data_IF_720495989397
#
_entry.id   IF_720495989397
#
_cell.length_a   1.000
_cell.length_b   1.000
_cell.length_c   1.000
_cell.angle_alpha   90.00
_cell.angle_beta   90.00
_cell.angle_gamma   90.00
#
_symmetry.space_group_name_H-M   'P 1'
#
loop_
_entity.id
_entity.type
_entity.pdbx_description
1 polymer ?
#
# COMPACT_ATOMS: atom_id res chain seq x y z
N UNK A 1 4.66 10.17 -1.16
CA UNK A 1 3.95 8.93 -1.45
C UNK A 1 2.65 8.55 -0.24
N UNK A 2 2.75 9.40 1.02
CA UNK A 2 1.36 8.97 1.29
C UNK A 2 0.31 10.03 0.62
N UNK A 3 -0.82 9.97 0.72
CA UNK A 3 -1.82 10.42 0.21
C UNK A 3 -2.07 11.88 1.01
N UNK A 4 -2.36 12.83 0.26
CA UNK A 4 -2.55 14.03 0.78
C UNK A 4 -4.06 14.51 1.87
N UNK A 5 -5.19 13.65 1.32
CA UNK A 5 -5.89 13.42 2.64
C UNK A 5 -5.65 12.93 3.95
N UNK A 6 -4.60 11.90 3.64
CA UNK A 6 -3.71 11.66 5.08
C UNK A 6 -3.00 12.87 6.05
N UNK A 7 -2.26 13.50 5.34
CA UNK A 7 -1.60 14.62 5.80
C UNK A 7 -1.38 15.25 4.70
N UNK A 8 -1.79 16.97 5.14
CA UNK A 8 -1.92 17.80 3.52
C UNK A 8 -0.06 18.24 3.62
N UNK A 9 0.30 18.98 2.38
CA UNK A 9 1.58 18.96 2.11
C UNK A 9 2.23 20.14 2.71
N UNK A 10 1.10 21.30 3.09
CA UNK A 10 1.27 22.50 4.36
C UNK A 10 1.85 21.66 5.61
N UNK A 11 1.09 20.98 5.90
CA UNK A 11 1.87 20.37 7.63
C UNK A 11 3.13 19.54 6.86
N UNK A 12 3.45 18.66 6.14
CA UNK A 12 4.64 18.13 6.06
C UNK A 12 6.26 19.23 5.95
N UNK A 13 5.33 20.51 4.89
CA UNK A 13 6.23 21.53 5.04
C UNK A 13 6.62 22.43 5.87
N UNK A 14 5.85 22.66 6.38
CA UNK A 14 5.46 23.42 8.33
C UNK A 14 6.65 22.40 9.55
N UNK A 15 6.75 20.93 9.32
CA UNK A 15 7.40 19.84 9.90
C UNK A 15 9.05 20.03 9.19
N UNK A 16 9.21 19.99 8.37
CA UNK A 16 10.84 20.53 7.60
C UNK A 16 11.15 21.58 7.93
N UNK A 17 10.23 22.47 7.78
CA UNK A 17 10.93 23.85 7.75
C UNK A 17 11.06 24.08 9.40
N UNK A 18 10.57 23.51 10.50
CA UNK A 18 11.37 23.22 11.90
C UNK A 18 12.22 22.25 12.01
N UNK A 19 12.09 21.60 11.44
CA UNK A 19 13.70 20.61 11.50
C UNK A 19 14.65 21.56 10.86
N UNK A 20 14.25 22.29 10.09
CA UNK A 20 15.51 23.08 9.21
C UNK A 20 16.11 24.17 10.16
N UNK A 21 15.01 24.74 11.16
CA UNK A 21 15.22 25.91 12.38
C UNK A 21 15.98 25.43 13.34
N UNK A 22 15.62 23.90 13.25
CA UNK A 22 16.93 23.42 14.64
C UNK A 22 18.00 23.27 14.18
N UNK A 23 18.11 23.51 12.86
CA UNK A 23 19.95 23.64 12.45
C UNK A 23 19.75 21.61 11.50
N UNK A 24 18.95 21.09 11.17
CA UNK A 24 18.90 20.13 10.30
C UNK A 24 19.33 20.44 8.91
N UNK A 25 20.39 19.88 8.08
CA UNK A 25 20.55 19.73 7.10
C UNK A 25 20.07 18.80 6.05
N UNK A 26 19.28 18.89 5.07
CA UNK A 26 18.58 18.22 4.47
C UNK A 26 19.36 18.67 3.01
N UNK A 27 19.99 17.43 2.30
CA UNK A 27 20.73 16.98 1.52
C UNK A 27 19.47 16.10 0.48
N UNK A 28 18.95 16.84 -0.38
CA UNK A 28 17.85 16.17 -1.47
C UNK A 28 19.00 15.51 -3.04
N UNK A 29 18.32 14.70 -3.40
CA UNK A 29 18.39 14.35 -4.93
C UNK A 29 20.01 13.67 -4.56
N UNK A 30 20.92 13.29 -3.14
CA UNK A 30 21.84 12.85 -2.73
C UNK A 30 22.00 11.28 -2.63
N UNK A 31 22.49 10.48 -2.91
CA UNK A 31 23.10 9.15 -2.50
C UNK A 31 23.31 9.19 -1.20
N UNK A 32 22.87 8.10 -0.11
CA UNK A 32 23.38 8.47 1.03
C UNK A 32 24.76 7.82 1.13
N UNK A 33 25.74 8.29 1.81
CA UNK A 33 27.00 7.67 1.87
C UNK A 33 27.12 6.86 2.49
N UNK A 34 27.98 5.61 2.53
CA UNK A 34 27.98 4.28 3.22
C UNK A 34 28.24 4.46 4.85
N UNK A 35 27.78 3.71 5.47
CA UNK A 35 28.23 3.55 7.10
C UNK A 35 29.75 4.33 7.35
N UNK A 36 30.65 3.72 6.57
CA UNK A 36 32.12 3.72 6.62
C UNK A 36 32.35 5.82 6.36
N UNK A 37 32.18 6.12 5.00
CA UNK A 37 32.01 7.25 5.03
C UNK A 37 31.59 8.37 5.65
N UNK A 38 30.39 7.81 6.47
CA UNK A 38 29.98 8.58 7.18
C UNK A 38 30.15 8.74 8.86
N UNK A 39 31.36 7.84 9.10
CA UNK A 39 32.29 7.57 9.98
C UNK A 39 33.30 8.62 9.83
N UNK A 40 33.68 8.25 8.89
CA UNK A 40 35.11 9.19 8.36
C UNK A 40 35.20 10.86 8.31
N UNK A 41 33.83 11.12 8.15
CA UNK A 41 33.21 12.61 7.88
C UNK A 41 33.10 13.01 9.27
N UNK A 42 33.19 12.20 10.39
CA UNK A 42 32.98 12.26 12.21
C UNK A 42 31.51 12.45 12.27
N UNK A 43 30.80 11.50 11.83
CA UNK A 43 29.45 11.05 12.16
C UNK A 43 29.73 10.35 13.44
N UNK A 44 29.13 10.40 14.88
CA UNK A 44 29.34 9.26 15.63
C UNK A 44 28.13 8.53 15.58
N UNK A 45 26.53 9.16 15.17
CA UNK A 45 25.42 8.52 15.46
C UNK A 45 24.96 8.40 14.23
N UNK A 46 24.34 7.68 13.74
CA UNK A 46 23.88 6.87 12.14
C UNK A 46 22.33 6.51 12.06
N UNK A 47 21.30 7.06 12.11
CA UNK A 47 19.91 6.81 11.89
C UNK A 47 19.62 6.33 10.52
N UNK A 48 19.04 5.04 10.42
CA UNK A 48 18.33 4.76 9.38
C UNK A 48 16.92 4.81 9.04
N UNK A 49 16.28 5.74 8.22
CA UNK A 49 14.71 6.19 8.32
C UNK A 49 14.26 5.89 6.99
N UNK A 50 14.82 4.88 6.16
CA UNK A 50 14.71 4.95 4.77
C UNK A 50 13.47 4.22 4.40
N UNK A 51 12.69 3.86 5.28
CA UNK A 51 11.12 3.27 5.11
C UNK A 51 11.41 1.90 4.35
N UNK A 52 10.28 0.80 3.64
CA UNK A 52 10.28 0.05 3.17
C UNK A 52 9.83 0.14 1.41
N UNK A 53 10.07 0.89 0.95
CA UNK A 53 10.47 0.95 -0.53
C UNK A 53 9.91 -0.02 -1.21
N UNK A 54 10.22 -0.92 -1.05
CA UNK A 54 10.08 -2.23 -2.08
C UNK A 54 8.85 -2.95 -1.89
N UNK A 55 7.85 -2.88 -2.67
CA UNK A 55 6.61 -3.26 -2.90
C UNK A 55 6.56 -4.86 -2.77
N UNK A 56 5.61 -6.05 -2.50
CA UNK A 56 5.39 -6.85 -2.58
C UNK A 56 5.02 -7.18 -3.66
N UNK A 57 5.80 -8.36 -4.55
CA UNK A 57 5.27 -8.78 -5.61
C UNK A 57 4.13 -9.20 -6.25
N UNK A 58 3.03 -9.51 -6.98
CA UNK A 58 1.47 -10.29 -7.10
C UNK A 58 2.12 -10.86 -8.36
N UNK A 59 2.59 -11.70 -8.56
CA UNK A 59 3.08 -12.44 -10.26
C UNK A 59 1.92 -13.09 -10.31
N UNK A 60 0.97 -12.61 -10.89
CA UNK A 60 -0.22 -13.04 -11.60
C UNK A 60 -0.36 -12.92 -13.25
N UNK A 61 -1.36 -13.57 -14.11
CA UNK A 61 -1.32 -12.85 -16.03
C UNK A 61 -1.98 -11.97 -15.32
N UNK A 62 -1.75 -10.98 -16.36
CA UNK A 62 -2.63 -9.44 -16.59
C UNK A 62 -1.78 -8.24 -16.34
N UNK A 63 -2.63 -7.13 -15.98
CA UNK A 63 -2.06 -6.25 -16.03
C UNK A 63 -2.07 -5.58 -14.19
N UNK A 64 -1.01 -5.94 -14.05
CA UNK A 64 -0.92 -5.70 -12.43
C UNK A 64 0.04 -4.24 -12.49
N UNK A 65 0.15 -3.32 -11.48
CA UNK A 65 1.10 -2.30 -11.33
C UNK A 65 1.34 -2.33 -9.95
N UNK A 66 2.56 -2.16 -9.18
CA UNK A 66 2.65 -2.20 -7.92
C UNK A 66 2.56 -1.01 -7.26
N UNK A 67 1.55 -1.15 -6.46
CA UNK A 67 0.48 -0.49 -5.75
C UNK A 67 2.14 0.96 -5.08
N UNK A 68 2.81 1.27 -4.56
CA UNK A 68 3.92 2.00 -4.35
C UNK A 68 4.48 2.60 -5.24
N UNK A 69 4.59 2.02 -6.48
CA UNK A 69 4.87 2.76 -7.91
C UNK A 69 3.99 3.83 -8.41
N UNK A 70 2.20 3.17 -7.72
CA UNK A 70 1.02 3.63 -8.44
C UNK A 70 0.90 4.94 -7.91
N UNK A 71 1.16 4.66 -6.38
CA UNK A 71 0.54 5.82 -4.98
C UNK A 71 2.19 6.86 -5.31
N UNK A 72 3.22 6.67 -6.04
CA UNK A 72 3.83 7.45 -6.41
C UNK A 72 3.91 8.37 -7.48
N UNK A 73 3.14 7.55 -8.35
CA UNK A 73 2.69 8.52 -9.71
C UNK A 73 1.52 9.33 -10.33
N UNK A 74 0.64 8.63 -8.71
CA UNK A 74 -0.63 9.50 -9.04
C UNK A 74 -0.36 10.91 -7.98
N UNK A 75 0.54 11.08 -7.00
CA UNK A 75 1.05 12.12 -6.15
C UNK A 75 1.62 12.85 -7.11
N UNK A 76 2.75 12.58 -8.11
CA UNK A 76 3.64 13.32 -9.05
C UNK A 76 2.48 13.79 -9.93
N UNK A 77 1.38 14.06 -10.14
CA UNK A 77 0.23 14.00 -11.06
C UNK A 77 0.21 13.49 -12.73
N UNK A 78 1.09 12.37 -12.61
CA UNK A 78 1.19 11.10 -13.61
C UNK A 78 -0.17 10.77 -13.97
N UNK A 79 -0.54 10.46 -15.36
CA UNK A 79 -1.38 9.75 -15.81
C UNK A 79 -1.17 8.04 -14.71
N UNK A 80 -2.23 7.94 -14.30
CA UNK A 80 -2.12 6.62 -13.85
C UNK A 80 -3.26 5.57 -13.99
N UNK A 81 -3.29 4.28 -14.57
CA UNK A 81 -4.77 3.47 -15.01
C UNK A 81 -5.50 3.53 -13.74
N UNK A 82 -6.93 4.15 -14.32
CA UNK A 82 -8.26 4.15 -13.85
C UNK A 82 -9.11 3.20 -13.91
N UNK A 83 -10.65 3.42 -14.13
CA UNK A 83 -11.90 2.67 -14.18
C UNK A 83 -12.18 1.98 -13.34
N UNK A 84 -11.91 0.81 -13.50
CA UNK A 84 -12.24 -0.57 -12.20
C UNK A 84 -10.77 -0.80 -11.63
N UNK A 85 -10.41 -0.60 -10.30
CA UNK A 85 -9.81 -0.77 -9.82
C UNK A 85 -9.88 -1.97 -9.11
N UNK A 86 -9.17 -2.56 -9.32
CA UNK A 86 -8.60 -3.82 -7.52
C UNK A 86 -7.68 -3.63 -7.13
N UNK A 87 -7.44 -3.37 -5.92
CA UNK A 87 -6.55 -3.74 -4.67
C UNK A 87 -6.29 -4.83 -4.05
N UNK A 88 -4.93 -5.59 -4.55
CA UNK A 88 -4.47 -6.69 -3.58
C UNK A 88 -4.11 -6.30 -2.51
N UNK A 89 -4.61 -6.89 -0.91
CA UNK A 89 -3.77 -6.62 -0.09
C UNK A 89 -4.49 -6.46 1.19
N UNK A 90 -4.24 -6.20 2.33
CA UNK A 90 -4.63 -6.20 3.53
C UNK A 90 -3.89 -5.16 4.55
N UNK A 91 -3.09 -4.46 4.41
CA UNK A 91 -2.41 -3.70 5.15
C UNK A 91 -2.62 -2.11 4.80
N UNK A 92 -2.50 -1.41 5.74
CA UNK A 92 -2.77 0.41 5.26
C UNK A 92 -2.10 1.02 4.17
N UNK A 93 -1.54 0.47 3.42
CA UNK A 93 -1.05 0.43 1.97
C UNK A 93 -1.64 0.25 0.83
N UNK A 94 -2.78 -0.88 1.53
CA UNK A 94 -3.91 -1.22 0.10
C UNK A 94 -5.06 0.02 0.58
N UNK A 95 -5.33 0.49 2.12
CA UNK A 95 -6.63 1.06 1.93
C UNK A 95 -5.92 2.40 1.71
N UNK A 96 -4.60 3.11 1.73
CA UNK A 96 -4.28 3.95 0.86
C UNK A 96 -4.56 4.24 -0.67
N UNK A 97 -4.07 2.74 -1.51
CA UNK A 97 -4.39 3.00 -3.02
C UNK A 97 -5.86 2.79 -3.12
N UNK A 98 -6.40 2.09 -2.43
CA UNK A 98 -7.87 1.94 -2.39
C UNK A 98 -8.58 3.27 -2.73
N UNK A 99 -8.62 4.19 -1.14
CA UNK A 99 -9.03 5.47 -1.34
C UNK A 99 -8.85 6.00 -2.02
N UNK A 100 -7.36 6.61 -2.36
CA UNK A 100 -6.97 7.27 -3.51
C UNK A 100 -7.08 6.97 -5.04
N UNK A 101 -7.32 5.48 -5.38
CA UNK A 101 -7.97 5.47 -6.54
C UNK A 101 -9.51 6.01 -7.16
N UNK A 102 -10.20 5.54 -6.22
CA UNK A 102 -11.93 6.62 -5.87
C UNK A 102 -11.43 8.26 -5.74
N UNK A 103 -10.53 8.56 -5.36
CA UNK A 103 -10.47 10.09 -4.82
C UNK A 103 -9.47 10.73 -6.15
N UNK A 104 -9.13 9.87 -6.97
CA UNK A 104 -8.65 10.29 -8.23
C UNK A 104 -9.35 10.25 -9.41
N UNK A 105 -10.89 9.26 -9.26
CA UNK A 105 -11.45 9.55 -9.98
C UNK A 105 -11.69 8.08 -11.19
N UNK A 106 -11.58 6.98 -10.14
CA UNK A 106 -11.47 5.76 -10.54
C UNK A 106 -13.13 5.41 -9.89
N UNK A 107 -13.77 4.55 -11.74
CA UNK A 107 -15.56 4.27 -11.65
C UNK A 107 -16.05 3.55 -10.14
N UNK A 108 -14.81 2.51 -9.91
CA UNK A 108 -15.16 1.44 -8.73
C UNK A 108 -13.43 1.32 -8.23
N UNK A 109 -13.38 0.81 -7.11
CA UNK A 109 -12.00 0.60 -6.21
C UNK A 109 -12.92 -0.36 -5.43
N UNK A 110 -12.13 -1.71 -5.47
CA UNK A 110 -12.54 -2.73 -4.67
C UNK A 110 -11.02 -3.65 -4.22
N UNK A 111 -11.24 -3.62 -2.25
CA UNK A 111 -9.92 -4.17 -2.21
C UNK A 111 -10.39 -5.48 -2.07
N UNK A 112 -9.50 -6.44 -2.14
CA UNK A 112 -9.48 -7.85 -2.69
C UNK A 112 -8.62 -8.46 -1.49
N UNK A 113 -8.98 -9.42 -0.81
CA UNK A 113 -8.38 -9.90 0.42
C UNK A 113 -8.03 -11.75 0.80
N UNK A 114 -7.37 -12.06 0.82
CA UNK A 114 -7.52 -13.64 1.26
C UNK A 114 -8.13 -13.99 2.28
N UNK A 115 -7.73 -13.64 3.59
CA UNK A 115 -8.22 -13.92 4.54
C UNK A 115 -9.57 -13.07 5.05
N UNK A 116 -9.70 -13.09 6.04
CA UNK A 116 -11.18 -12.30 6.94
C UNK A 116 -10.92 -10.79 7.40
N UNK A 117 -11.99 -9.81 7.63
CA UNK A 117 -11.19 -8.58 8.58
C UNK A 117 -10.60 -8.71 9.33
N UNK A 118 -10.85 -9.24 10.09
CA UNK A 118 -10.36 -10.14 11.64
C UNK A 118 -8.74 -10.22 11.14
N UNK A 119 -8.40 -11.15 10.28
CA UNK A 119 -6.77 -11.26 10.55
C UNK A 119 -6.42 -10.45 9.44
N UNK A 120 -6.80 -9.06 9.02
CA UNK A 120 -6.10 -7.68 8.26
C UNK A 120 -4.74 -7.20 8.82
N UNK A 121 -3.90 -6.90 8.84
CA UNK A 121 -2.43 -6.20 9.23
C UNK A 121 -2.86 -4.29 9.52
N UNK A 122 -3.91 -4.06 8.45
CA UNK A 122 -4.21 -2.77 8.90
C UNK A 122 -5.01 -2.79 10.09
N UNK A 123 -4.95 -1.17 10.39
CA UNK A 123 -6.17 -1.05 11.07
C UNK A 123 -7.26 -1.01 11.09
N UNK A 124 -8.23 -1.12 12.15
CA UNK A 124 -9.81 -1.56 11.74
C UNK A 124 -10.30 -0.03 11.50
N UNK A 125 -9.98 0.93 11.83
CA UNK A 125 -10.44 1.93 11.30
C UNK A 125 -10.11 2.87 9.71
N UNK A 126 -9.27 1.72 9.07
CA UNK A 126 -8.52 2.51 8.10
C UNK A 126 -9.71 1.67 7.05
N UNK A 127 -10.47 0.49 7.62
CA UNK A 127 -10.95 -0.65 6.72
C UNK A 127 -12.26 0.27 6.73
N UNK A 128 -12.94 0.58 7.99
CA UNK A 128 -14.02 1.46 8.04
C UNK A 128 -14.36 3.34 7.44
N UNK A 129 -13.44 3.30 7.37
CA UNK A 129 -12.98 4.58 6.25
C UNK A 129 -13.10 4.53 4.44
N UNK A 130 -12.17 3.28 4.33
CA UNK A 130 -12.51 2.90 3.19
C UNK A 130 -13.42 2.56 2.60
N UNK A 131 -14.35 1.69 3.30
CA UNK A 131 -15.64 1.14 3.20
C UNK A 131 -16.78 2.73 2.86
N UNK A 132 -16.22 4.14 3.69
CA UNK A 132 -16.94 5.17 4.39
C UNK A 132 -16.89 5.54 2.72
N UNK A 133 -15.61 5.84 2.27
CA UNK A 133 -14.97 6.31 0.75
C UNK A 133 -15.92 5.82 -0.15
N UNK A 134 -16.64 4.42 0.05
CA UNK A 134 -16.72 4.30 -1.05
C UNK A 134 -16.21 2.40 -2.04
N UNK A 135 -15.13 2.38 -1.01
CA UNK A 135 -14.37 1.19 -1.23
C UNK A 135 -14.99 0.07 -1.19
N UNK A 136 -15.70 -1.14 -2.03
CA UNK A 136 -15.96 -2.29 -1.99
C UNK A 136 -14.85 -3.27 -1.32
N UNK A 137 -14.98 -4.27 -0.50
CA UNK A 137 -14.30 -4.82 0.36
C UNK A 137 -14.33 -6.91 0.19
N UNK A 138 -13.63 -7.31 -0.88
CA UNK A 138 -14.26 -8.38 -1.06
C UNK A 138 -13.23 -9.27 0.07
N UNK A 139 -13.75 -10.14 0.74
CA UNK A 139 -12.55 -10.85 1.59
C UNK A 139 -12.89 -12.65 1.23
N UNK A 140 -11.78 -13.21 1.63
CA UNK A 140 -12.10 -15.05 1.40
C UNK A 140 -11.87 -15.07 -0.22
N UNK A 141 -10.85 -13.89 -0.59
CA UNK A 141 -10.78 -14.19 -2.34
C UNK A 141 -9.53 -13.90 -2.92
N UNK A 142 -8.37 -14.57 -3.68
CA UNK A 142 -7.51 -14.72 -3.65
C UNK A 142 -7.41 -14.52 -5.35
N UNK A 143 -6.28 -13.51 -5.98
CA UNK A 143 -6.59 -13.02 -7.33
C UNK A 143 -5.35 -14.39 -7.90
N UNK A 144 -5.78 -14.83 -8.97
CA UNK A 144 -5.13 -15.76 -9.86
C UNK A 144 -4.88 -15.07 -11.38
N UNK A 145 -5.60 -14.41 -11.82
CA UNK A 145 -5.41 -13.88 -13.05
C UNK A 145 -6.69 -12.76 -13.54
N UNK A 146 -5.99 -11.65 -14.44
CA UNK A 146 -7.14 -10.35 -15.02
C UNK A 146 -6.94 -10.71 -16.44
N UNK A 147 -8.26 -10.90 -16.56
CA UNK A 147 -8.14 -11.39 -18.83
C UNK A 147 -9.67 -10.58 -19.04
N UNK A 148 -9.79 -10.47 -20.05
CA UNK A 148 -10.77 -9.52 -20.33
C UNK A 148 -11.40 -8.21 -20.14
N UNK A 149 -10.64 -8.05 -18.99
CA UNK A 149 -10.80 -6.62 -17.99
C UNK A 149 -11.90 -7.21 -16.49
N UNK A 150 -11.61 -8.20 -16.17
CA UNK A 150 -12.16 -9.41 -15.23
C UNK A 150 -10.74 -9.63 -14.37
N UNK A 151 -11.10 -9.61 -13.22
CA UNK A 151 -10.04 -10.44 -12.00
C UNK A 151 -11.33 -11.59 -11.91
N UNK A 152 -10.40 -12.30 -12.30
CA UNK A 152 -10.82 -14.09 -11.67
C UNK A 152 -9.95 -14.48 -10.52
N UNK A 153 -10.81 -14.49 -9.35
CA UNK A 153 -10.46 -14.98 -7.93
C UNK A 153 -10.43 -16.29 -7.47
N UNK A 154 -9.94 -16.93 -6.94
CA UNK A 154 -10.06 -18.16 -6.22
C UNK A 154 -10.34 -17.97 -4.52
N UNK A 155 -11.85 -18.65 -4.58
CA UNK A 155 -12.31 -18.64 -3.43
C UNK A 155 -11.39 -19.27 -1.91
N UNK A 156 -11.51 -18.61 -1.55
CA UNK A 156 -10.44 -19.15 -0.28
C UNK A 156 -11.22 -19.77 0.93
N UNK A 157 -10.90 -20.06 1.83
CA UNK A 157 -11.45 -20.82 3.57
C UNK A 157 -10.12 -20.64 4.18
N UNK A 158 -10.58 -20.42 5.77
CA UNK A 158 -9.69 -19.91 6.58
C UNK A 158 -9.63 -21.43 7.09
N UNK A 159 -7.98 -22.16 7.10
CA UNK A 159 -7.83 -23.33 7.73
C UNK A 159 -7.47 -23.87 8.89
N UNK A 160 -7.18 -24.46 9.54
CA UNK A 160 -6.93 -24.75 11.46
C UNK A 160 -6.13 -23.46 11.63
N UNK A 161 -5.93 -22.94 13.33
CA UNK A 161 -5.23 -21.86 13.59
C UNK A 161 -4.02 -22.81 13.99
N UNK A 162 -3.06 -22.01 13.42
CA UNK A 162 -1.52 -22.48 14.22
C UNK A 162 -1.22 -22.36 15.40
N UNK A 163 -0.09 -22.49 15.84
CA UNK A 163 0.15 -22.51 17.61
C UNK A 163 -0.31 -21.32 18.02
N UNK A 164 -0.30 -20.13 17.13
CA UNK A 164 -0.35 -18.80 17.49
C UNK A 164 -1.40 -18.20 17.63
N UNK A 165 -2.67 -19.32 16.86
CA UNK A 165 -4.06 -18.86 16.93
C UNK A 165 -4.22 -18.44 15.60
N UNK A 166 -3.29 -18.05 14.64
CA UNK A 166 -3.24 -17.52 13.30
C UNK A 166 -4.11 -18.83 12.09
N UNK A 167 -4.89 -18.66 11.62
CA UNK A 167 -5.54 -18.84 10.24
C UNK A 167 -5.03 -18.86 9.27
N UNK A 168 -4.28 -19.84 8.29
CA UNK A 168 -3.98 -19.32 7.01
C UNK A 168 -5.15 -19.62 6.10
N UNK A 169 -5.10 -18.58 4.93
CA UNK A 169 -5.85 -19.06 3.73
C UNK A 169 -5.86 -20.06 2.87
N UNK A 170 -6.97 -21.11 2.77
CA UNK A 170 -6.98 -22.27 2.04
C UNK A 170 -7.83 -22.28 0.80
N UNK A 171 -7.15 -22.40 -0.06
CA UNK A 171 -8.16 -22.77 -1.80
C UNK A 171 -9.40 -23.28 -1.58
N UNK A 172 -10.05 -23.32 -2.49
CA UNK A 172 -11.44 -23.97 -2.13
C UNK A 172 -11.31 -24.77 -3.33
N UNK A 173 -10.83 -24.29 -4.31
CA UNK A 173 -11.03 -24.65 -6.24
C UNK A 173 -11.96 -24.60 -6.55
N UNK A 174 -12.62 -23.27 -5.83
CA UNK A 174 -13.96 -22.38 -6.80
C UNK A 174 -13.62 -21.05 -7.26
N UNK A 175 -13.96 -20.70 -8.27
CA UNK A 175 -13.75 -19.51 -8.89
C UNK A 175 -15.04 -18.35 -8.64
N UNK A 176 -14.08 -17.13 -8.49
CA UNK A 176 -15.34 -15.69 -8.79
C UNK A 176 -14.87 -14.84 -9.58
N UNK A 177 -15.38 -14.04 -10.15
CA UNK A 177 -14.74 -13.04 -11.38
C UNK A 177 -15.76 -11.55 -10.88
#
# INVERSE_FOLDING_TARGET
MIPGFRISEEAIEKDIALMRFYGAEVKLNTPAPSVSELKAMGYTHIFFAVGAGKAGQLDIPGNVVPVIQWLRDLKAGKDVPLGHVAVVGGGNTAMDAARAALRAGAKTSTLVYRRTKKYMPADAEELELAVEDGVRFLELVAPVEQVNGKLKCEVMKLGDPDEKGRRSPVPTGEFTE
#
